data_IF_073773473748
#
_entry.id   IF_073773473748
#
_cell.length_a   1.000
_cell.length_b   1.000
_cell.length_c   1.000
_cell.angle_alpha   90.00
_cell.angle_beta   90.00
_cell.angle_gamma   90.00
#
_symmetry.space_group_name_H-M   'P 1'
#
loop_
_entity.id
_entity.type
_entity.pdbx_description
1 polymer ?
#
# COMPACT_ATOMS: atom_id res chain seq x y z
N UNK A 1 4.02 20.20 1.61
CA UNK A 1 3.61 18.72 1.36
C UNK A 1 2.46 18.61 2.35
N UNK A 2 2.49 18.32 3.90
CA UNK A 2 1.47 17.79 4.97
C UNK A 2 0.07 18.37 4.49
N UNK A 3 -0.43 19.41 3.95
CA UNK A 3 -1.42 20.33 3.49
C UNK A 3 -1.99 19.90 2.46
N UNK A 4 -1.08 19.75 1.19
CA UNK A 4 -1.57 19.28 -0.16
C UNK A 4 -1.67 17.86 -0.16
N UNK A 5 -1.32 17.21 1.22
CA UNK A 5 -1.97 15.52 1.13
C UNK A 5 -3.15 15.49 1.71
N UNK A 6 -3.30 16.47 2.86
CA UNK A 6 -5.07 16.49 3.77
C UNK A 6 -5.89 16.65 2.58
N UNK A 7 -5.64 17.68 1.83
CA UNK A 7 -6.57 18.12 0.42
C UNK A 7 -6.83 17.27 -0.45
N UNK A 8 -5.64 16.42 -1.28
CA UNK A 8 -6.00 15.18 -1.58
C UNK A 8 -6.43 14.36 -1.59
N UNK A 9 -6.25 13.79 0.05
CA UNK A 9 -7.34 12.77 0.62
C UNK A 9 -8.90 13.16 0.77
N UNK A 10 -8.75 13.98 1.57
CA UNK A 10 -9.88 14.54 1.57
C UNK A 10 -10.73 14.32 0.28
N UNK A 11 -10.61 15.04 -0.53
CA UNK A 11 -10.85 14.82 -2.32
C UNK A 11 -11.41 13.43 -2.93
N UNK A 12 -10.02 12.57 -2.61
CA UNK A 12 -10.25 11.34 -3.21
C UNK A 12 -10.85 10.58 -2.36
N UNK A 13 -11.33 10.63 -0.92
CA UNK A 13 -11.97 9.81 -0.72
C UNK A 13 -13.63 10.13 -0.77
N UNK A 14 -14.02 11.73 -0.64
CA UNK A 14 -15.21 11.98 -1.19
C UNK A 14 -15.60 11.48 -2.26
N UNK A 15 -14.58 11.66 -3.35
CA UNK A 15 -15.04 11.12 -4.89
C UNK A 15 -15.26 10.24 -4.77
N UNK A 16 -14.97 8.91 -4.74
CA UNK A 16 -14.68 7.72 -4.43
C UNK A 16 -15.82 7.22 -3.64
N UNK A 17 -16.37 7.86 -2.18
CA UNK A 17 -17.42 7.64 -1.22
C UNK A 17 -18.67 7.84 -2.17
N UNK A 18 -19.01 9.02 -3.01
CA UNK A 18 -19.73 9.22 -3.37
C UNK A 18 -20.37 8.55 -4.87
N UNK A 19 -18.92 8.07 -5.38
CA UNK A 19 -19.25 7.33 -6.43
C UNK A 19 -19.67 5.64 -5.56
N UNK A 20 -18.61 5.12 -4.29
CA UNK A 20 -18.89 4.00 -4.14
C UNK A 20 -20.63 4.10 -3.73
N UNK A 21 -21.03 4.29 -3.23
CA UNK A 21 -22.88 4.79 -2.86
C UNK A 21 -23.65 4.64 -3.86
N UNK A 22 -23.09 5.44 -4.81
CA UNK A 22 -24.08 5.73 -5.97
C UNK A 22 -24.30 4.38 -6.89
N UNK A 23 -23.28 3.64 -7.16
CA UNK A 23 -23.50 2.40 -7.84
C UNK A 23 -23.64 1.09 -6.72
N UNK A 24 -23.02 0.82 -5.69
CA UNK A 24 -23.22 -0.41 -5.20
C UNK A 24 -23.74 -0.13 -3.46
N UNK A 25 -24.53 0.70 -3.44
CA UNK A 25 -25.71 0.97 -2.33
C UNK A 25 -26.29 0.01 -1.51
N UNK A 26 -26.94 -1.21 -2.22
CA UNK A 26 -27.56 -2.36 -1.55
C UNK A 26 -26.11 -3.79 -1.37
N UNK A 27 -25.13 -3.48 -1.69
CA UNK A 27 -24.12 -4.54 -1.73
C UNK A 27 -23.56 -3.62 -0.38
N UNK A 28 -23.33 -2.28 0.00
CA UNK A 28 -22.56 -1.91 1.30
C UNK A 28 -23.48 -1.61 2.07
N UNK A 29 -24.80 -2.08 1.92
CA UNK A 29 -25.43 -2.26 3.19
C UNK A 29 -25.43 -3.67 3.80
N UNK A 30 -25.37 -4.64 2.72
CA UNK A 30 -25.49 -5.82 2.79
C UNK A 30 -24.28 -6.51 3.63
N UNK A 31 -23.34 -5.83 3.51
CA UNK A 31 -22.29 -6.23 4.04
C UNK A 31 -22.18 -6.58 5.26
N UNK A 32 -21.49 -8.01 6.13
CA UNK A 32 -21.35 -8.42 7.24
C UNK A 32 -20.38 -6.94 8.26
N UNK A 33 -21.18 -7.28 9.70
CA UNK A 33 -20.23 -6.23 10.26
C UNK A 33 -18.59 -6.19 10.54
N UNK A 34 -18.31 -7.73 10.20
CA UNK A 34 -17.15 -7.78 10.31
C UNK A 34 -16.28 -6.86 9.37
N UNK A 35 -16.63 -7.39 8.18
CA UNK A 35 -16.06 -6.76 6.99
C UNK A 35 -15.59 -5.23 7.05
N UNK A 36 -16.77 -4.39 7.84
CA UNK A 36 -16.18 -2.96 8.19
C UNK A 36 -14.98 -2.62 9.29
N UNK A 37 -14.80 -3.74 10.39
CA UNK A 37 -13.70 -4.32 10.98
C UNK A 37 -12.39 -3.92 9.99
N UNK A 38 -12.81 -5.22 9.09
CA UNK A 38 -11.13 -5.74 8.28
C UNK A 38 -10.67 -4.06 7.49
N UNK A 39 -11.74 -3.45 7.00
CA UNK A 39 -12.00 -2.11 6.54
C UNK A 39 -10.97 -0.98 7.22
N UNK A 40 -11.75 -0.95 8.16
CA UNK A 40 -10.76 0.30 9.53
C UNK A 40 -9.83 -0.18 10.04
N UNK A 41 -9.49 -0.92 9.79
CA UNK A 41 -7.63 -2.05 10.31
C UNK A 41 -7.20 -1.78 8.87
N UNK A 42 -7.44 -1.87 8.09
CA UNK A 42 -6.69 -1.94 6.61
C UNK A 42 -6.27 -0.68 6.23
N UNK A 43 -7.51 0.64 6.51
CA UNK A 43 -7.66 1.68 6.63
C UNK A 43 -6.42 2.67 7.83
N UNK A 44 -6.42 1.93 8.62
CA UNK A 44 -5.51 2.38 9.92
C UNK A 44 -4.16 2.07 9.39
N UNK A 45 -3.76 0.86 9.39
CA UNK A 45 -2.43 0.38 8.83
C UNK A 45 -1.91 0.95 7.60
N UNK A 46 -2.63 1.43 6.74
CA UNK A 46 -2.20 2.34 5.60
C UNK A 46 -1.85 3.61 5.40
N UNK A 47 -2.69 4.10 6.53
CA UNK A 47 -2.73 5.32 6.52
C UNK A 47 -1.80 5.81 8.11
N UNK A 48 -2.30 4.95 8.93
CA UNK A 48 -1.46 5.80 10.05
C UNK A 48 0.23 5.19 10.24
N UNK A 49 -0.04 3.99 9.83
CA UNK A 49 1.15 3.04 9.47
C UNK A 49 2.15 3.68 8.54
N UNK A 50 1.65 2.75 7.68
CA UNK A 50 2.28 3.31 6.10
C UNK A 50 2.78 4.34 5.50
N UNK A 51 1.68 5.66 5.43
CA UNK A 51 1.86 6.27 5.40
C UNK A 51 3.03 7.16 6.23
N UNK A 52 2.36 7.44 7.22
CA UNK A 52 3.71 7.90 8.56
C UNK A 52 4.65 7.49 8.40
N UNK A 53 5.05 6.64 7.83
CA UNK A 53 6.12 6.23 8.20
C UNK A 53 7.33 6.38 6.83
N UNK A 54 5.93 6.09 5.46
CA UNK A 54 6.97 6.77 4.14
C UNK A 54 7.26 8.46 4.41
N UNK A 55 6.57 9.06 4.75
CA UNK A 55 6.96 10.45 4.91
C UNK A 55 8.03 10.65 6.39
N UNK A 56 8.26 10.02 6.87
CA UNK A 56 9.19 9.71 8.06
C UNK A 56 10.59 9.27 7.45
N UNK A 57 10.40 8.79 6.42
CA UNK A 57 11.44 7.97 6.05
C UNK A 57 11.71 8.97 4.60
N UNK A 58 11.13 9.68 3.94
CA UNK A 58 11.73 10.85 2.75
C UNK A 58 12.43 11.80 3.46
N UNK A 59 11.75 12.17 4.47
CA UNK A 59 12.42 13.54 5.77
C UNK A 59 14.14 12.95 5.82
N UNK A 60 14.47 11.70 6.40
CA UNK A 60 15.37 11.03 7.19
C UNK A 60 16.20 10.70 5.72
N UNK A 61 16.25 10.10 4.54
CA UNK A 61 16.96 9.64 4.05
C UNK A 61 17.20 10.19 2.13
N UNK A 62 15.60 11.22 1.98
CA UNK A 62 15.51 11.92 1.11
C UNK A 62 14.50 11.02 0.29
N UNK A 63 13.66 11.63 -1.11
CA UNK A 63 12.82 11.10 -1.63
C UNK A 63 13.01 9.80 -2.74
N UNK A 64 14.37 10.32 -3.22
CA UNK A 64 15.33 8.84 -4.04
C UNK A 64 15.37 7.90 -3.40
N UNK A 65 16.10 7.86 -2.33
CA UNK A 65 15.91 7.04 -1.21
C UNK A 65 14.94 5.89 -0.42
N UNK A 66 14.11 6.30 -0.16
CA UNK A 66 12.46 6.21 -0.10
C UNK A 66 12.10 5.70 -0.64
N UNK A 67 12.00 6.44 -2.25
CA UNK A 67 10.85 5.59 -3.31
C UNK A 67 11.66 4.23 -3.87
N UNK A 68 12.84 3.83 -3.84
CA UNK A 68 13.67 2.90 -3.40
C UNK A 68 13.48 1.95 -2.92
N UNK A 69 13.28 1.97 -1.86
CA UNK A 69 12.84 1.25 -0.68
C UNK A 69 11.05 0.58 -0.87
N UNK A 70 10.37 1.54 -1.28
CA UNK A 70 8.88 1.28 -1.37
C UNK A 70 8.77 0.57 -2.70
N UNK A 71 9.70 0.62 -3.58
CA UNK A 71 9.67 0.05 -4.73
C UNK A 71 9.85 -2.21 -3.98
N UNK A 72 10.29 -2.04 -3.02
CA UNK A 72 10.44 -2.92 -2.65
C UNK A 72 8.67 -4.13 -1.63
N UNK A 73 8.01 -2.78 -1.74
CA UNK A 73 6.19 -3.45 -1.46
C UNK A 73 5.91 -4.57 -1.81
N UNK A 74 6.29 -5.22 -3.45
CA UNK A 74 5.73 -6.77 -4.07
C UNK A 74 6.44 -8.05 -3.21
N UNK A 75 7.97 -7.93 -2.82
CA UNK A 75 8.52 -8.48 -1.83
C UNK A 75 7.78 -8.74 -0.92
N UNK A 76 7.53 -7.83 -0.25
CA UNK A 76 6.73 -7.93 1.34
C UNK A 76 5.53 -8.70 1.17
N UNK A 77 4.43 -7.91 -0.25
CA UNK A 77 3.18 -8.27 -0.56
C UNK A 77 3.57 -10.10 -0.79
N UNK A 78 4.57 -10.65 -1.34
CA UNK A 78 5.02 -11.98 -1.53
C UNK A 78 5.12 -13.07 -0.41
N UNK A 79 5.73 -12.33 0.68
CA UNK A 79 6.13 -12.67 1.90
C UNK A 79 4.70 -12.82 2.43
N UNK A 80 4.12 -12.14 2.71
CA UNK A 80 3.20 -11.73 3.56
C UNK A 80 1.40 -13.06 3.06
N UNK A 81 1.78 -13.04 1.73
CA UNK A 81 0.56 -13.99 1.04
C UNK A 81 1.11 -15.53 1.23
N UNK A 82 2.75 -15.76 1.14
CA UNK A 82 2.94 -16.96 1.31
C UNK A 82 2.50 -17.39 2.49
N UNK A 83 2.87 -16.39 3.67
CA UNK A 83 2.39 -16.72 5.60
C UNK A 83 1.15 -16.64 5.92
N UNK A 84 0.30 -15.68 5.40
CA UNK A 84 -1.08 -15.78 5.22
C UNK A 84 -2.50 -16.32 5.10
N UNK A 85 -1.75 -16.84 3.69
CA UNK A 85 -2.93 -17.32 2.59
C UNK A 85 -2.87 -18.09 2.12
N UNK A 86 -1.04 -18.77 2.44
CA UNK A 86 -0.52 -20.26 1.60
C UNK A 86 -0.42 -20.96 0.55
N UNK A 87 0.13 -19.72 0.18
CA UNK A 87 -0.48 -19.89 -1.82
C UNK A 87 1.37 -20.39 -2.05
N UNK A 88 1.50 -20.93 -3.07
CA UNK A 88 2.59 -21.68 -3.46
C UNK A 88 3.22 -20.18 -4.48
N UNK A 89 4.62 -20.43 -4.04
CA UNK A 89 5.16 -19.17 -4.63
C UNK A 89 5.46 -20.03 -5.75
N UNK A 90 4.89 -19.29 -7.47
CA UNK A 90 5.40 -19.93 -8.06
C UNK A 90 6.81 -19.81 -8.84
N UNK A 91 7.45 -20.34 -9.80
CA UNK A 91 8.55 -20.03 -10.14
C UNK A 91 8.59 -18.57 -10.75
N UNK A 92 7.78 -17.99 -11.38
CA UNK A 92 7.03 -16.73 -12.03
C UNK A 92 7.37 -15.59 -10.69
N UNK A 93 6.85 -15.85 -9.58
CA UNK A 93 6.95 -14.73 -8.88
C UNK A 93 8.49 -15.34 -7.68
N UNK A 94 8.82 -15.96 -7.97
CA UNK A 94 10.25 -16.12 -7.55
C UNK A 94 11.11 -15.35 -8.15
N UNK A 95 11.14 -15.27 -9.87
CA UNK A 95 12.03 -14.22 -10.70
C UNK A 95 11.46 -12.92 -10.29
N UNK A 96 10.45 -12.45 -10.40
CA UNK A 96 9.75 -11.40 -10.16
C UNK A 96 9.92 -10.86 -9.01
N UNK A 97 10.30 -11.37 -7.78
CA UNK A 97 11.06 -10.73 -6.82
C UNK A 97 12.47 -10.98 -6.65
N UNK A 98 13.16 -11.54 -7.00
CA UNK A 98 14.38 -11.31 -7.73
C UNK A 98 15.29 -10.05 -8.42
N UNK A 99 14.01 -9.71 -9.15
CA UNK A 99 13.86 -8.79 -10.21
C UNK A 99 13.63 -7.54 -9.87
N UNK A 100 12.84 -7.27 -8.42
CA UNK A 100 12.79 -6.59 -7.84
C UNK A 100 14.15 -5.85 -6.85
N UNK A 101 14.38 -7.15 -6.17
CA UNK A 101 15.65 -7.06 -5.25
C UNK A 101 16.73 -6.53 -6.06
N UNK A 102 17.12 -6.94 -7.51
CA UNK A 102 18.30 -6.39 -8.29
C UNK A 102 18.10 -4.86 -8.75
N UNK A 103 16.64 -4.62 -8.93
CA UNK A 103 16.03 -3.14 -9.38
C UNK A 103 16.56 -2.11 -8.31
N UNK A 104 16.41 -2.10 -6.88
CA UNK A 104 16.57 -1.55 -5.59
C UNK A 104 17.86 -1.64 -5.14
N UNK A 105 18.92 -2.65 -5.36
CA UNK A 105 19.90 -2.02 -5.32
C UNK A 105 20.62 -1.72 -6.11
N UNK A 106 20.80 -1.55 -7.30
CA UNK A 106 20.85 -0.88 -8.29
C UNK A 106 20.10 0.48 -8.20
N UNK A 107 19.32 1.10 -7.89
CA UNK A 107 19.01 2.85 -7.54
C UNK A 107 19.71 2.83 -6.20
N UNK A 108 19.49 1.86 -5.71
CA UNK A 108 20.73 2.49 -3.73
C UNK A 108 22.16 2.48 -4.71
N UNK A 109 22.69 1.94 -5.46
CA UNK A 109 24.04 2.47 -5.51
C UNK A 109 24.25 3.22 -6.44
N UNK A 110 23.32 3.80 -7.20
CA UNK A 110 23.49 4.69 -8.32
C UNK A 110 23.40 6.40 -7.51
N UNK A 111 23.15 6.42 -6.19
CA UNK A 111 22.96 7.60 -5.77
C UNK A 111 23.63 8.06 -4.53
#
# INVERSE_FOLDING_TARGET
>A
VKTATVISLISSTAVTMVIAFLLHYEEILSLAPMAFIWFILAGLITFLGGRFFNFHSINLVGASKASAVVSSTPLFAAILAVLFLNETVGFILGIGTLLIVVGITLVVIQE
#
